data_IF_440619680856
#
_entry.id   IF_440619680856
#
_cell.length_a   1.000
_cell.length_b   1.000
_cell.length_c   1.000
_cell.angle_alpha   90.00
_cell.angle_beta   90.00
_cell.angle_gamma   90.00
#
_symmetry.space_group_name_H-M   'P 1'
#
loop_
_entity.id
_entity.type
_entity.pdbx_description
1 polymer ?
#
# COMPACT_ATOMS: atom_id res chain seq x y z
N UNK A 1 22.67 22.05 -14.31
CA UNK A 1 21.56 21.14 -14.59
C UNK A 1 20.97 21.27 -12.68
N UNK A 2 20.09 22.17 -11.79
CA UNK A 2 19.70 21.89 -10.74
C UNK A 2 19.91 20.36 -10.07
N UNK A 3 20.47 20.65 -8.79
CA UNK A 3 20.50 19.28 -7.77
C UNK A 3 19.26 18.81 -7.31
N UNK A 4 18.77 18.01 -7.21
CA UNK A 4 17.31 17.23 -6.92
C UNK A 4 17.57 16.84 -5.71
N UNK A 5 16.83 17.61 -5.08
CA UNK A 5 16.60 17.08 -3.54
C UNK A 5 15.37 16.51 -3.09
N UNK A 6 16.03 14.99 -3.03
CA UNK A 6 15.10 14.22 -2.53
C UNK A 6 15.21 13.58 -1.16
N UNK A 7 13.78 14.34 -0.88
CA UNK A 7 12.98 13.91 0.85
C UNK A 7 12.54 12.38 1.02
N UNK A 8 12.90 11.83 2.27
CA UNK A 8 12.81 10.61 2.65
C UNK A 8 12.55 10.24 4.46
N UNK A 9 12.11 9.08 4.67
CA UNK A 9 12.50 9.23 5.87
C UNK A 9 13.77 8.90 6.85
N UNK A 10 14.29 8.43 8.03
CA UNK A 10 15.20 8.13 8.20
C UNK A 10 15.40 6.54 8.20
N UNK A 11 14.46 5.49 8.34
CA UNK A 11 14.08 4.12 8.55
C UNK A 11 14.31 3.62 7.27
N UNK A 12 15.29 2.20 7.92
CA UNK A 12 15.95 1.66 6.59
C UNK A 12 15.26 1.09 5.76
N UNK A 13 14.31 0.99 5.39
CA UNK A 13 13.15 1.14 4.32
C UNK A 13 13.00 2.11 3.37
N UNK A 14 12.84 3.69 4.38
CA UNK A 14 12.56 4.47 3.44
C UNK A 14 13.85 4.71 2.98
N UNK A 15 15.41 4.87 3.65
CA UNK A 15 16.82 5.32 3.23
C UNK A 15 17.22 4.11 1.89
N UNK A 16 16.47 2.72 1.50
CA UNK A 16 16.52 2.08 0.67
C UNK A 16 15.67 2.30 -0.62
N UNK A 17 14.73 2.90 -0.69
CA UNK A 17 13.93 3.50 -1.59
C UNK A 17 14.17 5.09 -1.87
N UNK A 18 14.95 5.52 -1.05
CA UNK A 18 15.53 6.95 -1.31
C UNK A 18 16.77 6.24 -2.03
N UNK A 19 17.79 5.84 -1.64
CA UNK A 19 19.07 5.27 -2.48
C UNK A 19 18.73 4.65 -3.67
N UNK A 20 17.88 3.74 -4.04
CA UNK A 20 17.36 3.09 -5.37
C UNK A 20 16.92 4.28 -5.80
N UNK A 21 15.81 5.03 -5.56
CA UNK A 21 15.39 6.40 -6.50
C UNK A 21 16.53 7.25 -6.91
N UNK A 22 17.17 7.83 -6.45
CA UNK A 22 18.68 8.36 -6.40
C UNK A 22 19.15 7.66 -7.38
N UNK A 23 20.15 6.75 -7.37
CA UNK A 23 20.82 5.71 -8.06
C UNK A 23 20.08 5.81 -9.87
N UNK A 24 18.95 5.49 -9.59
CA UNK A 24 17.79 5.95 -11.15
C UNK A 24 17.92 6.85 -11.77
N UNK A 25 18.35 7.72 -10.80
CA UNK A 25 17.97 9.76 -11.56
C UNK A 25 19.32 9.57 -11.91
N UNK A 26 20.53 9.58 -11.10
CA UNK A 26 21.71 9.59 -11.51
C UNK A 26 22.19 8.99 -12.91
N UNK A 27 21.76 7.65 -13.42
CA UNK A 27 21.55 6.79 -14.35
C UNK A 27 21.02 7.59 -15.99
N UNK A 28 20.12 8.79 -15.13
CA UNK A 28 19.79 9.63 -16.58
C UNK A 28 20.70 10.75 -16.41
N UNK A 29 21.88 11.01 -15.94
CA UNK A 29 22.57 12.32 -16.10
C UNK A 29 22.23 12.88 -15.02
N UNK A 30 21.22 12.99 -14.01
CA UNK A 30 20.97 13.97 -12.96
C UNK A 30 21.72 13.81 -11.82
N UNK A 31 22.21 15.34 -11.13
CA UNK A 31 22.41 15.35 -9.65
C UNK A 31 21.49 15.29 -8.73
N UNK A 32 21.14 14.93 -7.86
CA UNK A 32 20.77 14.25 -6.38
C UNK A 32 21.15 14.29 -4.51
N UNK A 33 20.59 15.00 -4.46
CA UNK A 33 20.53 15.13 -2.64
C UNK A 33 19.79 13.65 -1.47
N UNK A 34 19.89 13.29 -1.08
CA UNK A 34 19.29 12.97 -0.09
C UNK A 34 18.93 13.41 0.92
N UNK A 35 18.08 14.18 1.17
CA UNK A 35 16.96 14.87 2.43
C UNK A 35 16.90 13.99 3.41
N UNK A 36 17.33 13.41 4.33
CA UNK A 36 16.52 13.08 5.62
C UNK A 36 15.39 13.88 6.33
N UNK A 37 13.92 13.60 6.18
CA UNK A 37 13.11 14.38 7.23
C UNK A 37 12.83 13.15 8.28
N UNK A 38 12.55 13.81 9.78
CA UNK A 38 12.09 13.62 10.53
C UNK A 38 11.14 13.46 10.88
N UNK A 39 9.88 12.80 10.67
CA UNK A 39 8.78 12.84 10.82
C UNK A 39 8.32 12.36 12.63
N UNK A 40 6.90 12.81 12.84
CA UNK A 40 6.34 12.67 14.01
C UNK A 40 6.05 11.20 14.49
N UNK A 41 5.86 10.57 13.11
CA UNK A 41 5.62 8.99 13.47
C UNK A 41 6.75 8.18 13.82
N UNK A 42 8.32 9.13 13.51
CA UNK A 42 9.48 8.25 14.05
C UNK A 42 9.64 8.76 15.46
N UNK A 43 9.81 9.89 15.58
CA UNK A 43 10.32 10.31 17.06
C UNK A 43 9.45 9.98 18.38
N UNK A 44 8.14 9.61 17.95
CA UNK A 44 7.48 9.56 18.97
C UNK A 44 7.17 7.48 19.16
N UNK A 45 7.91 6.92 19.05
CA UNK A 45 8.20 5.34 17.98
C UNK A 45 6.88 4.64 19.18
N UNK A 46 6.65 4.70 20.57
CA UNK A 46 6.14 4.33 22.21
C UNK A 46 4.62 5.16 21.96
N UNK A 47 4.43 5.94 21.91
CA UNK A 47 2.84 6.38 22.55
C UNK A 47 2.20 7.06 21.50
N UNK A 48 2.79 7.37 20.03
CA UNK A 48 2.13 8.07 19.03
C UNK A 48 1.39 7.46 18.25
N UNK A 49 1.70 6.09 17.81
CA UNK A 49 1.28 5.01 16.91
C UNK A 49 -0.33 4.71 17.49
N UNK A 50 -0.33 4.35 18.57
CA UNK A 50 -1.46 3.97 19.16
C UNK A 50 -2.73 5.25 19.07
N UNK A 51 -2.65 6.53 19.64
CA UNK A 51 -3.10 7.50 19.41
C UNK A 51 -3.58 8.25 17.90
N UNK A 52 -2.40 8.13 17.34
CA UNK A 52 -2.45 8.75 15.64
C UNK A 52 -2.60 8.12 14.71
N UNK A 53 -3.79 7.06 14.79
CA UNK A 53 -4.37 6.21 13.48
C UNK A 53 -4.80 7.69 12.05
N UNK A 54 -4.07 8.59 12.47
CA UNK A 54 -4.56 9.73 11.06
C UNK A 54 -3.64 9.25 10.46
N UNK A 55 -4.43 9.59 8.75
CA UNK A 55 -3.84 9.62 7.55
C UNK A 55 -3.15 10.31 7.53
N UNK A 56 -1.33 10.14 6.91
CA UNK A 56 -0.36 10.74 6.72
C UNK A 56 0.48 11.39 7.88
N UNK A 57 0.61 10.20 8.82
CA UNK A 57 1.08 10.34 10.02
C UNK A 57 3.13 10.42 9.72
N UNK A 58 3.06 9.76 8.21
CA UNK A 58 4.31 9.78 8.08
C UNK A 58 4.76 10.24 6.78
N UNK A 59 3.55 11.43 6.62
CA UNK A 59 3.75 12.28 4.74
C UNK A 59 3.71 13.47 5.03
N UNK A 60 3.36 13.92 5.99
CA UNK A 60 2.72 15.88 6.31
C UNK A 60 4.01 16.40 6.60
N UNK A 61 4.83 15.41 7.09
CA UNK A 61 6.28 16.48 7.45
C UNK A 61 7.17 16.50 5.73
N UNK A 62 6.97 15.58 5.02
CA UNK A 62 7.81 15.52 4.22
C UNK A 62 6.67 16.38 2.61
N UNK A 63 5.30 16.58 2.90
CA UNK A 63 4.52 17.23 1.97
C UNK A 63 4.83 18.64 2.66
N UNK A 64 5.01 18.49 3.53
CA UNK A 64 5.16 20.15 4.04
C UNK A 64 6.89 20.70 3.76
N UNK A 65 7.52 19.62 3.50
CA UNK A 65 9.17 20.48 3.00
C UNK A 65 9.09 20.56 1.44
N UNK A 66 8.13 19.39 0.64
CA UNK A 66 8.28 19.51 -0.42
C UNK A 66 7.19 21.18 -0.78
N UNK A 67 5.97 21.32 -0.11
CA UNK A 67 5.35 22.78 -0.31
C UNK A 67 5.97 23.95 -0.06
N UNK A 68 6.83 24.04 1.13
CA UNK A 68 8.33 24.69 1.59
C UNK A 68 9.16 25.00 0.65
N UNK A 69 9.18 24.22 -0.33
CA UNK A 69 10.72 24.11 -1.22
C UNK A 69 12.28 23.80 -0.76
N UNK A 70 11.88 22.80 0.76
CA UNK A 70 12.92 22.61 0.99
C UNK A 70 13.69 21.38 0.41
N UNK A 71 12.36 20.33 -0.11
CA UNK A 71 12.67 19.70 -1.07
C UNK A 71 12.30 19.20 -2.60
N UNK A 72 12.52 18.21 -3.43
CA UNK A 72 11.81 18.93 -4.97
C UNK A 72 11.54 17.62 -5.04
N UNK A 73 11.65 16.70 -4.52
CA UNK A 73 11.21 15.09 -4.70
C UNK A 73 10.67 14.23 -3.52
N UNK A 74 9.92 14.09 -3.16
CA UNK A 74 9.75 12.97 -2.40
C UNK A 74 9.43 11.18 -3.20
N UNK A 75 10.52 10.42 -1.84
CA UNK A 75 9.78 9.38 -2.52
C UNK A 75 8.77 8.37 -1.33
N UNK A 76 7.79 7.56 -1.94
CA UNK A 76 7.05 6.77 -0.57
C UNK A 76 6.99 5.72 -0.79
N UNK A 77 6.94 4.65 -0.28
CA UNK A 77 5.89 3.69 -0.30
C UNK A 77 5.16 4.01 -0.71
N UNK A 78 4.02 3.69 -1.74
CA UNK A 78 2.87 4.16 -1.93
C UNK A 78 1.18 3.49 -1.52
N UNK A 79 1.54 2.67 -1.09
CA UNK A 79 0.59 2.14 0.04
C UNK A 79 0.15 2.88 1.35
N UNK A 80 1.66 3.65 2.08
CA UNK A 80 1.36 4.67 2.93
C UNK A 80 0.78 5.78 2.51
N UNK A 81 1.04 6.11 1.30
CA UNK A 81 0.78 7.43 0.49
C UNK A 81 -1.11 7.80 0.60
N UNK A 82 -1.59 8.85 1.25
CA UNK A 82 -3.01 8.97 1.19
C UNK A 82 -3.58 9.01 0.07
N UNK A 83 -4.88 8.51 -0.16
CA UNK A 83 -5.44 8.50 -1.84
C UNK A 83 -5.87 10.13 -2.25
N UNK A 84 -6.44 10.86 -1.57
CA UNK A 84 -6.22 11.83 -1.64
C UNK A 84 -5.53 12.88 -2.12
N UNK A 85 -5.49 13.97 -2.96
CA UNK A 85 -4.18 14.59 -3.52
C UNK A 85 -4.19 16.12 -2.14
N UNK A 86 -2.69 15.91 -1.61
CA UNK A 86 -2.50 16.74 -0.54
C UNK A 86 -2.28 18.44 -1.89
N UNK A 87 -3.41 19.79 -1.76
CA UNK A 87 -3.28 20.79 -2.15
C UNK A 87 -1.89 20.70 -2.68
N UNK A 88 -1.79 21.38 -3.72
CA UNK A 88 -0.33 22.09 -4.69
C UNK A 88 0.69 20.86 -4.45
N UNK A 89 0.66 19.53 -4.34
CA UNK A 89 1.49 18.63 -4.74
C UNK A 89 0.37 17.53 -5.37
N UNK A 90 1.72 16.39 -6.46
CA UNK A 90 1.26 15.64 -7.26
C UNK A 90 1.87 14.16 -7.08
N UNK A 91 1.29 13.49 -7.41
CA UNK A 91 2.02 11.29 -7.54
C UNK A 91 2.40 11.89 -9.51
N UNK A 92 3.90 11.70 -9.40
CA UNK A 92 4.21 12.06 -10.94
C UNK A 92 4.49 11.02 -11.93
N UNK A 93 5.21 9.84 -10.64
CA UNK A 93 5.34 8.60 -11.51
C UNK A 93 5.65 7.89 -10.27
N UNK A 94 5.27 6.51 -10.93
CA UNK A 94 5.59 4.83 -10.08
C UNK A 94 6.64 4.31 -11.18
N UNK A 95 7.90 3.48 -10.49
CA UNK A 95 8.90 2.90 -11.09
C UNK A 95 8.04 1.47 -11.50
N UNK A 96 8.74 0.54 -11.85
CA UNK A 96 8.54 -0.79 -12.11
C UNK A 96 8.16 -1.66 -10.06
N UNK A 97 6.99 -2.19 -10.41
CA UNK A 97 6.69 -2.56 -9.35
C UNK A 97 7.14 -3.95 -8.86
N UNK A 98 7.89 -3.82 -7.25
CA UNK A 98 8.17 -5.10 -6.80
C UNK A 98 7.34 -6.33 -6.50
N UNK A 99 7.31 -7.21 -6.29
CA UNK A 99 6.49 -8.11 -5.63
C UNK A 99 5.50 -7.66 -4.74
N UNK A 100 4.19 -7.65 -5.26
CA UNK A 100 3.11 -7.46 -3.99
C UNK A 100 2.13 -8.32 -3.40
N UNK A 101 2.63 -9.43 -3.39
CA UNK A 101 1.82 -10.17 -1.89
C UNK A 101 2.17 -10.38 -0.89
N UNK A 102 1.53 -10.97 0.05
CA UNK A 102 1.82 -10.81 1.13
C UNK A 102 2.57 -12.31 1.57
N UNK A 103 3.57 -11.90 2.53
CA UNK A 103 4.23 -13.31 2.92
C UNK A 103 4.18 -13.79 4.51
N UNK A 104 4.07 -15.28 4.46
CA UNK A 104 4.06 -15.56 5.93
C UNK A 104 5.67 -15.95 6.58
N UNK A 105 5.49 -15.57 7.64
CA UNK A 105 6.64 -15.48 8.39
C UNK A 105 6.66 -16.79 9.55
N UNK A 106 7.50 -17.74 9.73
CA UNK A 106 6.99 -18.57 11.00
C UNK A 106 8.22 -18.64 11.38
N UNK A 107 8.86 -18.89 12.80
CA UNK A 107 10.09 -20.50 13.05
C UNK A 107 9.63 -21.54 13.10
N UNK A 108 8.49 -22.07 12.86
CA UNK A 108 7.76 -23.56 13.14
C UNK A 108 7.25 -23.88 12.45
N UNK A 109 6.57 -23.29 11.40
CA UNK A 109 5.21 -23.49 10.39
C UNK A 109 6.37 -23.02 9.23
N UNK A 110 5.58 -24.20 8.24
CA UNK A 110 6.11 -23.56 6.93
C UNK A 110 4.97 -22.62 5.87
N UNK A 111 4.13 -22.80 6.15
CA UNK A 111 2.99 -21.75 5.51
C UNK A 111 1.66 -22.08 6.51
N UNK A 112 0.90 -20.83 5.94
CA UNK A 112 -0.12 -20.33 7.05
C UNK A 112 -1.30 -21.02 7.42
N UNK A 113 -1.61 -23.09 6.18
CA UNK A 113 -1.96 -23.44 6.55
C UNK A 113 -1.77 -24.47 7.49
N UNK A 114 -0.64 -24.53 7.61
CA UNK A 114 0.01 -25.55 8.98
C UNK A 114 0.11 -24.52 10.51
N UNK A 115 -0.93 -23.59 9.99
CA UNK A 115 -1.09 -22.73 11.69
C UNK A 115 -1.94 -23.33 12.68
N UNK A 116 -1.53 -24.05 13.62
CA UNK A 116 -3.03 -24.67 14.30
C UNK A 116 -3.71 -23.46 14.68
N UNK A 117 -5.52 -24.35 15.02
CA UNK A 117 -6.47 -23.01 15.84
C UNK A 117 -5.62 -22.38 17.04
N UNK A 118 -6.09 -21.23 17.29
CA UNK A 118 -5.84 -20.64 18.45
C UNK A 118 -4.32 -19.72 18.35
N UNK A 119 -3.63 -20.02 17.49
CA UNK A 119 -2.26 -19.32 17.13
C UNK A 119 -2.31 -17.46 17.19
N UNK A 120 -0.84 -17.50 17.87
CA UNK A 120 -1.19 -16.36 17.73
C UNK A 120 -0.45 -16.13 16.41
N UNK A 121 -1.04 -14.75 15.72
CA UNK A 121 -0.54 -14.79 14.29
C UNK A 121 -0.50 -12.68 14.49
N UNK A 122 0.81 -12.47 14.14
CA UNK A 122 0.78 -10.83 14.06
C UNK A 122 0.64 -9.94 13.21
N UNK A 123 -0.19 -9.35 12.95
CA UNK A 123 -0.58 -7.96 12.11
C UNK A 123 -1.16 -7.25 12.28
N UNK A 124 -0.93 -5.74 12.68
CA UNK A 124 -1.75 -4.68 12.65
C UNK A 124 -2.62 -4.03 11.44
N UNK A 125 -2.30 -4.56 10.14
CA UNK A 125 -3.46 -4.44 9.13
C UNK A 125 -4.75 -5.13 9.21
N UNK A 126 -5.81 -4.33 9.31
CA UNK A 126 -7.09 -4.65 9.10
C UNK A 126 -7.23 -5.82 8.06
N UNK A 127 -6.83 -5.60 6.76
CA UNK A 127 -7.16 -6.08 5.84
C UNK A 127 -6.46 -7.32 5.97
N UNK A 128 -5.61 -7.71 6.23
CA UNK A 128 -4.98 -9.00 7.12
C UNK A 128 -5.50 -9.83 7.88
N UNK A 129 -5.65 -8.99 8.49
CA UNK A 129 -6.59 -9.24 10.05
C UNK A 129 -7.59 -10.27 10.02
N UNK A 130 -8.71 -9.19 8.69
CA UNK A 130 -10.42 -10.08 8.33
C UNK A 130 -9.87 -11.06 7.15
N UNK A 131 -9.09 -10.96 6.59
CA UNK A 131 -8.90 -12.09 5.49
C UNK A 131 -8.24 -13.41 6.40
N UNK A 132 -7.11 -13.40 7.42
CA UNK A 132 -6.70 -14.04 8.55
C UNK A 132 -7.65 -14.85 9.22
N UNK A 133 -8.83 -14.08 9.77
CA UNK A 133 -10.23 -14.81 10.51
C UNK A 133 -11.03 -15.55 9.51
N UNK A 134 -11.30 -15.20 8.52
CA UNK A 134 -11.91 -15.71 7.24
C UNK A 134 -11.39 -16.89 6.56
N UNK A 135 -10.01 -16.78 6.44
CA UNK A 135 -8.94 -18.10 6.33
C UNK A 135 -9.26 -19.08 7.21
N UNK A 136 -8.86 -19.02 8.32
CA UNK A 136 -9.06 -19.36 9.51
C UNK A 136 -10.55 -20.52 9.26
N UNK A 137 -11.53 -19.47 9.85
CA UNK A 137 -13.19 -20.19 9.75
C UNK A 137 -12.91 -21.01 8.50
N UNK A 138 -12.82 -20.57 7.39
CA UNK A 138 -12.81 -21.81 6.42
C UNK A 138 -12.42 -23.05 6.80
N UNK A 139 -10.98 -22.55 7.09
CA UNK A 139 -10.12 -24.00 7.50
C UNK A 139 -10.56 -24.87 8.60
N UNK A 140 -11.16 -24.26 9.42
CA UNK A 140 -11.12 -24.58 11.31
C UNK A 140 -12.53 -24.02 11.82
N UNK A 141 -14.10 -24.59 11.17
CA UNK A 141 -14.90 -24.25 11.31
C UNK A 141 -15.56 -24.32 13.01
N UNK A 142 -14.91 -25.61 13.22
CA UNK A 142 -15.36 -25.79 14.79
C UNK A 142 -14.46 -25.40 15.85
N UNK A 143 -13.42 -24.89 15.37
CA UNK A 143 -12.06 -24.76 16.54
C UNK A 143 -12.07 -23.33 16.52
N UNK A 144 -11.20 -23.03 17.81
CA UNK A 144 -10.70 -21.54 18.32
C UNK A 144 -10.27 -20.99 16.95
N UNK A 145 -10.76 -19.63 16.33
CA UNK A 145 -9.97 -18.57 15.67
C UNK A 145 -8.36 -18.32 16.08
N UNK A 146 -8.17 -17.90 15.20
CA UNK A 146 -6.22 -17.10 15.46
C UNK A 146 -6.18 -16.25 16.59
N UNK A 147 -5.65 -16.28 17.18
CA UNK A 147 -5.22 -14.75 18.34
C UNK A 147 -4.46 -14.02 17.36
N UNK A 148 -5.35 -13.10 16.24
CA UNK A 148 -4.81 -12.18 15.09
C UNK A 148 -4.51 -11.06 16.34
N UNK A 149 -3.02 -10.53 16.75
CA UNK A 149 -2.97 -9.83 17.57
C UNK A 149 -1.86 -8.44 17.12
N UNK A 150 -2.09 -6.90 17.24
CA UNK A 150 -1.23 -6.27 16.76
C UNK A 150 0.06 -6.49 17.10
N UNK A 151 0.55 -6.52 15.74
CA UNK A 151 2.41 -6.11 15.72
C UNK A 151 2.99 -4.55 15.32
N UNK A 152 3.89 -4.07 16.08
CA UNK A 152 3.96 -2.92 15.68
C UNK A 152 5.77 -2.64 15.68
N UNK A 153 6.71 -1.71 14.84
CA UNK A 153 7.79 -1.78 14.69
C UNK A 153 8.11 -1.59 12.85
N UNK A 154 9.25 -1.56 12.81
CA UNK A 154 9.57 -1.65 11.76
C UNK A 154 9.86 -3.33 11.04
N UNK A 155 10.27 -3.87 10.00
CA UNK A 155 10.14 -4.87 9.61
C UNK A 155 11.40 -5.88 10.56
N UNK A 156 12.51 -5.31 10.95
CA UNK A 156 13.52 -5.55 12.32
C UNK A 156 13.18 -5.63 13.08
N UNK A 157 12.11 -5.25 13.71
CA UNK A 157 11.63 -4.63 15.20
C UNK A 157 10.78 -6.10 14.97
N UNK A 158 9.65 -6.41 14.13
CA UNK A 158 8.65 -7.95 14.02
C UNK A 158 9.44 -8.70 13.86
N UNK A 159 10.14 -8.89 13.05
CA UNK A 159 11.01 -10.44 12.75
C UNK A 159 11.73 -10.58 14.19
N UNK A 160 12.33 -9.72 15.35
CA UNK A 160 12.74 -9.59 16.14
C UNK A 160 11.66 -10.42 17.57
N UNK A 161 10.20 -9.59 17.61
CA UNK A 161 9.60 -10.11 18.41
C UNK A 161 8.84 -11.79 18.29
N UNK A 162 9.27 -11.55 16.66
CA UNK A 162 8.75 -13.65 16.08
C UNK A 162 9.89 -14.27 16.67
N UNK A 163 10.79 -14.00 16.63
CA UNK A 163 12.13 -14.92 16.87
C UNK A 163 12.16 -14.76 18.82
N UNK A 164 11.73 -13.67 19.58
CA UNK A 164 11.44 -13.75 20.82
C UNK A 164 10.12 -14.28 21.33
N UNK A 165 9.50 -14.78 20.50
CA UNK A 165 8.15 -16.02 20.87
C UNK A 165 6.98 -14.95 20.98
N UNK A 166 6.94 -13.64 21.09
CA UNK A 166 5.84 -12.99 21.07
C UNK A 166 4.10 -13.80 20.09
N UNK A 167 4.85 -14.47 19.05
CA UNK A 167 3.87 -14.77 17.89
C UNK A 167 4.57 -16.29 17.45
N UNK A 168 3.56 -16.81 17.19
CA UNK A 168 3.66 -17.93 16.25
C UNK A 168 4.02 -17.77 15.12
N UNK A 169 3.49 -16.59 14.25
CA UNK A 169 3.83 -16.61 13.15
C UNK A 169 3.52 -14.87 12.72
N UNK A 170 3.72 -14.25 11.45
CA UNK A 170 3.41 -12.62 11.27
C UNK A 170 3.47 -12.88 9.77
N UNK A 171 2.65 -11.75 9.39
CA UNK A 171 1.88 -11.48 7.95
C UNK A 171 2.80 -10.29 7.67
N UNK A 172 4.00 -10.05 6.34
CA UNK A 172 4.69 -9.04 6.05
C UNK A 172 4.08 -9.06 4.64
N UNK A 173 4.41 -7.65 3.70
CA UNK A 173 4.88 -7.95 2.48
C UNK A 173 6.12 -8.49 1.86
N UNK A 174 6.10 -9.05 1.07
CA UNK A 174 7.29 -9.45 0.42
C UNK A 174 8.76 -8.20 -0.08
N UNK A 175 7.80 -7.53 -0.73
CA UNK A 175 8.85 -6.00 -0.72
C UNK A 175 9.73 -5.76 0.00
N UNK A 176 8.90 -5.28 1.24
CA UNK A 176 9.71 -4.86 2.88
C UNK A 176 10.71 -5.96 3.00
N UNK A 177 10.66 -6.93 3.05
CA UNK A 177 11.47 -8.12 3.50
C UNK A 177 13.04 -8.33 2.43
N UNK A 178 12.57 -8.49 0.67
CA UNK A 178 13.22 -8.24 -0.19
C UNK A 178 14.18 -7.09 0.06
N UNK A 179 14.08 -6.00 0.05
CA UNK A 179 14.47 -4.41 0.25
C UNK A 179 15.52 -4.30 1.38
N UNK A 180 14.93 -5.24 2.35
CA UNK A 180 16.17 -5.05 3.69
C UNK A 180 17.07 -6.31 3.76
N UNK A 181 17.07 -7.41 2.54
CA UNK A 181 17.40 -8.49 3.05
C UNK A 181 17.29 -9.69 3.24
N UNK A 182 15.95 -9.61 3.78
CA UNK A 182 15.42 -10.76 5.17
C UNK A 182 14.66 -11.84 3.81
N UNK A 183 14.41 -11.53 2.75
CA UNK A 183 14.23 -12.86 1.84
C UNK A 183 13.37 -13.92 2.15
N UNK A 184 14.57 -14.55 2.75
CA UNK A 184 14.70 -15.60 3.24
C UNK A 184 14.00 -16.25 4.54
N UNK A 185 13.54 -15.03 5.26
CA UNK A 185 12.52 -15.12 6.39
C UNK A 185 10.90 -15.46 5.98
N UNK A 186 10.94 -15.37 4.51
CA UNK A 186 9.87 -15.49 3.93
C UNK A 186 9.60 -17.19 4.06
N UNK A 187 8.53 -17.83 4.54
CA UNK A 187 8.42 -19.12 5.01
C UNK A 187 7.69 -19.70 3.38
N UNK A 188 6.58 -18.97 3.16
CA UNK A 188 5.56 -19.23 1.55
C UNK A 188 4.47 -17.55 1.73
N UNK A 189 4.59 -17.44 0.00
CA UNK A 189 3.94 -16.47 -0.03
C UNK A 189 2.30 -16.70 0.02
N UNK A 190 1.55 -16.01 0.42
CA UNK A 190 0.47 -16.44 0.62
C UNK A 190 -0.65 -15.39 -0.62
N UNK A 191 -1.52 -16.82 -0.98
CA UNK A 191 -2.02 -16.82 -2.54
C UNK A 191 -3.06 -15.64 -2.35
N UNK A 192 -3.03 -14.81 -3.23
CA UNK A 192 -3.89 -13.40 -3.93
C UNK A 192 -5.51 -13.88 -3.77
N UNK A 193 -6.11 -14.93 -4.50
CA UNK A 193 -7.31 -15.81 -4.13
C UNK A 193 -8.33 -15.79 -2.86
N UNK A 194 -7.14 -15.82 -1.56
CA UNK A 194 -7.55 -16.02 -0.25
C UNK A 194 -6.98 -14.25 0.52
N UNK A 195 -5.61 -13.74 0.19
CA UNK A 195 -5.09 -12.77 0.84
C UNK A 195 -5.18 -11.55 -0.46
N UNK A 196 -5.37 -11.16 -0.47
CA UNK A 196 -6.11 -9.98 -1.94
C UNK A 196 -4.62 -8.61 -1.12
N UNK A 197 -3.80 -8.43 -2.08
CA UNK A 197 -2.70 -7.56 -1.57
C UNK A 197 -3.65 -5.37 -1.17
N UNK A 198 -2.60 -5.03 -0.68
CA UNK A 198 -2.91 -3.80 -0.28
C UNK A 198 -2.55 -2.46 -1.39
N UNK A 199 -4.11 -1.62 -2.13
CA UNK A 199 -3.70 -0.81 -2.69
C UNK A 199 -2.12 -0.15 -2.80
N UNK A 200 -1.77 -0.28 -3.72
CA UNK A 200 -0.12 0.34 -4.21
C UNK A 200 1.01 -0.57 -2.98
N UNK A 201 0.82 -1.79 -2.80
CA UNK A 201 1.84 -2.52 -2.33
C UNK A 201 3.05 -2.93 -3.24
N UNK A 202 4.13 -2.97 -2.56
CA UNK A 202 5.46 -3.08 -3.95
C UNK A 202 5.74 -1.97 -4.41
N UNK A 203 4.76 -1.13 -4.70
CA UNK A 203 5.06 -0.07 -5.45
C UNK A 203 5.68 1.31 -4.62
N UNK A 204 6.83 2.49 -5.35
CA UNK A 204 6.96 3.27 -5.24
C UNK A 204 6.57 4.67 -5.70
N UNK A 205 5.82 5.43 -5.27
CA UNK A 205 5.30 7.01 -5.34
C UNK A 205 6.16 8.06 -5.63
N UNK A 206 6.42 8.60 -6.21
CA UNK A 206 7.08 9.92 -6.44
C UNK A 206 6.22 11.06 -6.38
N UNK A 207 5.92 12.23 -5.16
CA UNK A 207 5.46 13.50 -5.56
C UNK A 207 6.36 14.46 -5.26
N UNK A 208 6.01 15.43 -6.15
CA UNK A 208 6.58 16.64 -6.36
C UNK A 208 5.68 17.66 -6.00
N UNK A 209 6.31 19.28 -6.01
CA UNK A 209 4.62 20.68 -6.15
C UNK A 209 4.17 19.82 -7.31
N UNK A 210 3.20 20.78 -7.61
CA UNK A 210 2.54 20.43 -9.06
C UNK A 210 3.00 21.52 -10.33
N UNK A 211 3.91 22.68 -9.73
CA UNK A 211 4.25 23.92 -10.40
C UNK A 211 5.85 23.73 -10.64
N UNK A 212 6.68 22.74 -10.28
CA UNK A 212 7.84 22.01 -10.84
C UNK A 212 8.05 21.06 -12.20
N UNK A 213 8.09 22.06 -12.97
CA UNK A 213 7.79 21.46 -14.41
C UNK A 213 8.93 20.97 -14.96
N UNK A 214 9.93 21.06 -14.38
CA UNK A 214 11.62 21.04 -13.91
C UNK A 214 12.03 19.67 -13.35
N UNK A 215 11.65 19.37 -12.25
CA UNK A 215 11.71 18.27 -11.72
C UNK A 215 10.27 16.90 -12.01
N UNK A 216 9.58 17.37 -12.57
CA UNK A 216 8.05 16.51 -13.24
C UNK A 216 8.88 16.01 -14.60
N UNK A 217 9.71 16.67 -15.25
CA UNK A 217 9.74 15.99 -16.66
C UNK A 217 10.91 15.12 -16.16
N UNK A 218 11.57 15.30 -15.52
CA UNK A 218 13.19 14.29 -15.13
C UNK A 218 12.23 13.38 -14.30
N UNK A 219 11.56 13.48 -13.44
CA UNK A 219 10.77 11.87 -12.82
C UNK A 219 10.15 10.97 -13.45
N UNK A 220 9.00 11.61 -14.24
CA UNK A 220 8.45 11.03 -15.24
C UNK A 220 9.14 10.11 -15.99
N UNK A 221 10.47 10.27 -16.14
CA UNK A 221 11.14 9.74 -17.36
C UNK A 221 11.74 8.29 -16.63
N UNK A 222 11.15 7.86 -15.30
CA UNK A 222 11.17 6.51 -14.40
C UNK A 222 9.68 6.14 -14.10
N UNK A 223 8.79 6.49 -14.76
CA UNK A 223 7.64 6.42 -14.74
C UNK A 223 7.81 4.38 -15.56
N UNK A 224 7.21 3.37 -15.23
CA UNK A 224 6.93 1.98 -15.34
C UNK A 224 5.45 2.12 -16.05
N UNK A 225 5.00 2.11 -17.31
CA UNK A 225 3.34 2.41 -17.62
C UNK A 225 2.62 1.41 -16.91
N UNK A 226 2.85 0.59 -16.95
CA UNK A 226 2.11 -1.06 -16.50
C UNK A 226 1.91 -0.87 -14.72
N UNK A 227 2.63 -0.43 -14.51
CA UNK A 227 3.06 -0.34 -12.81
C UNK A 227 2.38 1.06 -12.40
N UNK A 228 1.96 2.27 -13.37
CA UNK A 228 1.74 3.26 -13.14
C UNK A 228 0.00 3.39 -13.51
N UNK A 229 -0.41 2.98 -14.45
CA UNK A 229 -1.86 2.15 -14.70
C UNK A 229 -2.51 1.49 -13.65
N UNK A 230 -1.74 0.48 -12.95
CA UNK A 230 -2.18 -0.65 -12.08
C UNK A 230 -2.15 0.38 -10.88
N UNK A 231 -1.75 0.93 -10.54
CA UNK A 231 -1.92 2.00 -9.00
C UNK A 231 -3.00 3.15 -9.48
N UNK A 232 -3.23 3.43 -10.42
CA UNK A 232 -4.22 4.62 -10.74
C UNK A 232 -5.55 3.77 -10.41
N UNK A 233 -5.57 2.31 -11.30
CA UNK A 233 -7.00 2.03 -10.86
C UNK A 233 -7.09 1.28 -9.45
N UNK A 234 -5.82 1.19 -8.93
CA UNK A 234 -6.43 0.25 -7.69
C UNK A 234 -6.18 1.74 -6.53
N UNK A 235 -6.01 3.10 -6.98
CA UNK A 235 -6.12 4.26 -6.09
C UNK A 235 -7.44 4.87 -6.05
N UNK A 236 -7.79 4.78 -7.37
CA UNK A 236 -9.33 5.06 -7.53
C UNK A 236 -10.44 4.23 -6.88
N UNK A 237 -10.24 3.25 -6.85
CA UNK A 237 -10.35 1.84 -6.20
C UNK A 237 -11.21 2.32 -4.73
N UNK A 238 -9.81 2.80 -4.22
CA UNK A 238 -10.05 3.01 -2.83
C UNK A 238 -10.46 4.49 -2.14
N UNK A 239 -10.15 5.14 -2.98
CA UNK A 239 -11.05 6.72 -3.06
C UNK A 239 -12.21 6.67 -3.30
N UNK A 240 -12.88 5.72 -4.37
CA UNK A 240 -14.49 5.71 -4.14
C UNK A 240 -15.01 4.72 -2.76
N UNK A 241 -14.54 4.01 -2.47
CA UNK A 241 -15.30 3.40 -1.64
C UNK A 241 -14.59 4.32 0.10
N UNK A 242 -13.75 5.29 0.05
CA UNK A 242 -13.27 6.08 1.43
C UNK A 242 -12.92 5.42 2.30
N UNK A 243 -11.68 4.15 2.10
CA UNK A 243 -11.64 3.38 2.77
C UNK A 243 -10.76 3.52 3.71
N UNK A 244 -9.47 4.36 2.71
CA UNK A 244 -8.62 4.66 3.59
C UNK A 244 -7.56 3.59 3.99
N UNK A 245 -6.18 3.79 4.86
CA UNK A 245 -5.28 2.80 4.98
C UNK A 245 -5.71 1.90 6.48
N UNK A 246 -6.90 2.00 6.66
CA UNK A 246 -7.05 0.90 8.01
C UNK A 246 -8.67 0.47 7.88
N UNK A 247 -8.85 0.59 6.60
CA UNK A 247 -9.98 -0.52 5.62
C UNK A 247 -9.51 -1.47 5.62
N UNK A 248 -10.67 -3.06 5.70
CA UNK A 248 -10.52 -4.24 5.25
C UNK A 248 -10.47 -4.36 3.35
N UNK A 249 -10.31 -3.56 3.04
CA UNK A 249 -9.58 -3.66 1.63
C UNK A 249 -8.71 -3.79 0.99
N UNK A 250 -8.95 -5.22 0.37
CA UNK A 250 -7.63 -5.35 -0.92
C UNK A 250 -7.77 -5.54 -2.51
N UNK A 251 -6.76 -4.76 -3.02
CA UNK A 251 -6.94 -4.59 -4.28
C UNK A 251 -5.69 -4.92 -5.34
N UNK A 252 -5.73 -5.37 -6.48
CA UNK A 252 -4.48 -5.56 -7.76
C UNK A 252 -5.08 -5.31 -8.89
N UNK A 253 -4.30 -4.57 -9.45
CA UNK A 253 -4.24 -4.57 -10.88
C UNK A 253 -3.13 -4.65 -11.61
N UNK A 254 -3.16 -5.15 -12.66
CA UNK A 254 -2.17 -5.58 -13.37
C UNK A 254 -2.27 -5.26 -14.77
N UNK A 255 -1.64 -4.73 -15.85
CA UNK A 255 -1.67 -4.89 -17.01
C UNK A 255 -1.60 -6.59 -17.73
N UNK A 256 -2.22 -6.65 -18.45
CA UNK A 256 -1.95 -8.12 -18.73
C UNK A 256 -2.21 -7.88 -20.86
N UNK A 257 -1.28 -8.72 -21.43
CA UNK A 257 -1.79 -8.91 -22.81
C UNK A 257 -2.00 -10.32 -22.95
N UNK A 258 -3.23 -10.16 -23.59
CA UNK A 258 -3.86 -11.52 -24.17
C UNK A 258 -4.59 -11.61 -25.38
N UNK A 259 -3.34 -12.20 -26.40
CA UNK A 259 -3.99 -12.41 -28.02
C UNK A 259 -3.74 -11.25 -28.90
N UNK A 260 -2.69 -10.56 -28.26
CA UNK A 260 -2.49 -9.48 -28.63
C UNK A 260 -3.59 -7.95 -28.19
N UNK A 261 -4.11 -8.01 -27.84
CA UNK A 261 -4.76 -6.91 -26.96
C UNK A 261 -4.47 -6.77 -25.63
N UNK A 262 -4.16 -5.76 -25.27
CA UNK A 262 -3.66 -4.81 -23.67
C UNK A 262 -4.36 -4.26 -22.99
N UNK A 263 -5.03 -5.03 -22.14
CA UNK A 263 -5.54 -4.93 -20.84
C UNK A 263 -5.37 -4.57 -19.58
N UNK A 264 -6.01 -3.80 -18.68
CA UNK A 264 -5.89 -3.92 -16.98
C UNK A 264 -6.92 -4.48 -16.67
N UNK A 265 -6.49 -5.61 -15.47
CA UNK A 265 -7.52 -6.18 -14.65
C UNK A 265 -7.10 -5.93 -13.48
N UNK A 266 -8.33 -5.56 -12.58
CA UNK A 266 -8.48 -5.23 -11.25
C UNK A 266 -9.31 -6.23 -10.67
N UNK A 267 -8.07 -6.76 -9.54
CA UNK A 267 -9.27 -7.82 -8.92
C UNK A 267 -9.36 -6.84 -7.25
N UNK A 268 -10.82 -6.80 -6.75
CA UNK A 268 -10.79 -5.89 -5.55
C UNK A 268 -12.00 -6.59 -4.43
N UNK A 269 -11.67 -6.35 -3.15
CA UNK A 269 -12.34 -7.56 -1.80
C UNK A 269 -12.68 -6.07 -0.89
N UNK A 270 -13.40 -6.22 -0.50
CA UNK A 270 -13.65 -5.75 0.97
C UNK A 270 -14.25 -6.62 2.02
N UNK A 271 -14.15 -6.55 2.94
CA UNK A 271 -14.53 -7.62 4.50
C UNK A 271 -15.36 -6.86 5.32
N UNK A 272 -15.97 -7.90 6.10
CA UNK A 272 -16.02 -6.88 7.37
C UNK A 272 -14.78 -7.16 7.96
N UNK A 273 -14.76 -6.62 9.46
CA UNK A 273 -13.52 -6.38 10.16
C UNK A 273 -13.48 -7.79 11.16
N UNK A 274 -14.41 -8.79 11.11
CA UNK A 274 -13.82 -10.18 11.40
C UNK A 274 -14.03 -11.26 10.66
N UNK A 275 -14.03 -10.31 9.29
CA UNK A 275 -13.81 -11.15 8.10
C UNK A 275 -14.69 -12.37 8.13
N UNK A 276 -16.17 -12.13 8.58
CA UNK A 276 -16.98 -12.96 8.59
C UNK A 276 -17.86 -12.61 7.38
N UNK A 277 -17.89 -11.74 6.80
CA UNK A 277 -18.79 -11.21 5.17
C UNK A 277 -17.57 -10.96 4.37
N UNK A 278 -17.45 -11.09 3.03
CA UNK A 278 -16.51 -10.51 1.85
C UNK A 278 -17.49 -10.04 0.72
N UNK A 279 -17.17 -9.01 -0.09
CA UNK A 279 -17.63 -8.94 -1.67
C UNK A 279 -16.79 -8.47 -2.45
N UNK A 280 -16.64 -9.11 -3.34
CA UNK A 280 -15.35 -9.62 -4.59
C UNK A 280 -15.63 -9.25 -5.72
N UNK A 281 -14.88 -8.49 -6.69
CA UNK A 281 -15.48 -8.45 -7.99
C UNK A 281 -14.19 -8.50 -8.75
N UNK A 282 -13.85 -8.99 -10.00
CA UNK A 282 -12.94 -8.67 -11.34
C UNK A 282 -13.34 -7.93 -12.16
N UNK A 283 -12.95 -6.92 -12.38
CA UNK A 283 -13.15 -6.27 -13.80
C UNK A 283 -12.01 -5.85 -14.78
N UNK A 284 -12.44 -5.57 -15.81
CA UNK A 284 -11.34 -5.48 -16.80
C UNK A 284 -11.74 -3.97 -17.85
N UNK A 285 -10.76 -3.64 -18.25
CA UNK A 285 -10.35 -2.58 -18.89
C UNK A 285 -9.72 -2.83 -20.60
N UNK A 286 -10.14 -2.77 -21.77
CA UNK A 286 -9.39 -2.71 -22.73
C UNK A 286 -8.89 -1.52 -22.82
N UNK A 287 -7.52 -1.39 -23.28
CA UNK A 287 -6.28 -0.21 -23.61
C UNK A 287 -6.33 -0.74 -25.34
N UNK A 288 -6.19 -1.70 -25.80
CA UNK A 288 -5.92 -2.04 -26.98
C UNK A 288 -6.81 -3.17 -27.28
N UNK A 289 -7.23 -2.98 -27.95
CA UNK A 289 -8.62 -4.13 -28.83
C UNK A 289 -7.41 -5.70 -29.51
N UNK A 290 -6.49 -4.77 -30.36
CA UNK A 290 -5.34 -5.85 -31.54
C UNK A 290 -3.83 -5.29 -31.56
N UNK A 291 -2.99 -6.12 -31.85
CA UNK A 291 -1.64 -5.47 -31.64
C UNK A 291 -1.46 -4.52 -33.11
N UNK A 292 -2.52 -4.47 -33.95
CA UNK A 292 -2.02 -3.95 -34.62
C UNK A 292 -3.28 -2.25 -34.53
N UNK A 293 -3.85 -2.04 -33.65
CA UNK A 293 -4.82 -0.75 -33.30
C UNK A 293 -3.72 0.39 -33.03
N UNK A 294 -3.93 1.19 -33.09
CA UNK A 294 -3.52 2.82 -32.53
C UNK A 294 -3.14 2.50 -31.34
N UNK A 295 -2.27 2.72 -30.67
CA UNK A 295 -2.03 3.19 -29.22
C UNK A 295 -2.47 4.13 -28.81
N UNK A 296 -3.34 4.23 -27.62
CA UNK A 296 -3.77 4.97 -26.79
C UNK A 296 -2.96 6.24 -26.23
N UNK A 297 -3.08 7.61 -26.15
CA UNK A 297 -2.18 8.53 -25.51
C UNK A 297 -2.18 7.71 -23.99
N UNK A 298 -0.84 8.26 -23.31
CA UNK A 298 -0.92 8.04 -22.14
C UNK A 298 -2.25 8.46 -21.17
N UNK A 299 -2.40 9.96 -21.36
CA UNK A 299 -3.57 10.34 -20.75
C UNK A 299 -5.26 9.49 -20.87
N UNK A 300 -5.63 9.46 -21.80
CA UNK A 300 -6.28 8.00 -22.02
C UNK A 300 -6.16 6.96 -21.03
N UNK A 301 -5.44 6.29 -21.46
CA UNK A 301 -4.90 4.79 -20.35
C UNK A 301 -5.16 5.26 -18.90
N UNK A 302 -4.58 6.32 -18.67
CA UNK A 302 -4.70 6.76 -17.07
C UNK A 302 -6.42 7.11 -16.72
N UNK A 303 -6.85 7.77 -17.54
CA UNK A 303 -8.32 7.84 -17.37
C UNK A 303 -9.22 6.63 -17.47
N UNK A 304 -8.65 5.72 -18.54
CA UNK A 304 -9.51 4.36 -18.35
C UNK A 304 -9.02 3.70 -16.99
N UNK A 305 -7.79 3.81 -16.54
CA UNK A 305 -7.27 3.06 -15.60
C UNK A 305 -8.14 3.33 -14.27
N UNK A 306 -8.37 4.69 -14.17
CA UNK A 306 -9.30 5.86 -13.27
C UNK A 306 -10.68 5.31 -12.73
N UNK A 307 -11.18 5.10 -13.94
CA UNK A 307 -12.65 4.94 -14.20
C UNK A 307 -12.63 2.83 -14.25
N UNK A 308 -11.71 2.53 -14.39
CA UNK A 308 -11.81 0.80 -14.05
C UNK A 308 -11.80 0.85 -12.81
N UNK A 309 -11.18 1.42 -11.93
CA UNK A 309 -10.81 1.45 -10.45
C UNK A 309 -12.57 1.56 -9.32
N UNK A 310 -12.90 3.02 -9.56
CA UNK A 310 -14.20 3.65 -9.51
C UNK A 310 -15.62 2.69 -9.75
N UNK A 311 -15.59 2.26 -11.27
CA UNK A 311 -16.58 1.06 -11.67
C UNK A 311 -16.62 0.04 -10.74
N UNK A 312 -15.40 -0.60 -10.46
CA UNK A 312 -15.11 -1.49 -9.61
C UNK A 312 -15.80 -1.77 -7.97
N UNK A 313 -15.50 -0.35 -7.82
CA UNK A 313 -16.09 0.23 -6.27
C UNK A 313 -17.76 0.33 -6.49
N UNK A 314 -18.33 0.47 -7.56
CA UNK A 314 -19.52 0.48 -7.40
C UNK A 314 -20.37 -0.64 -7.53
N UNK A 315 -19.15 -1.65 -8.73
CA UNK A 315 -19.77 -2.84 -8.02
C UNK A 315 -20.26 -3.58 -6.97
N UNK A 316 -18.84 -3.26 -6.03
CA UNK A 316 -18.82 -3.94 -4.77
C UNK A 316 -19.71 -3.31 -4.05
N UNK A 317 -20.14 -2.00 -4.00
CA UNK A 317 -21.36 -1.31 -3.13
C UNK A 317 -22.94 -2.43 -3.53
N UNK A 318 -22.83 -2.29 -4.97
CA UNK A 318 -24.50 -2.87 -5.68
C UNK A 318 -24.22 -4.15 -4.87
N UNK A 319 -23.40 -4.93 -4.63
CA UNK A 319 -23.11 -6.58 -4.47
C UNK A 319 -23.50 -6.59 -2.57
N UNK A 320 -23.46 -5.22 -1.98
CA UNK A 320 -24.21 -5.50 -0.56
C UNK A 320 -22.83 -4.76 0.24
N UNK A 321 -21.64 -4.26 -0.14
CA UNK A 321 -20.61 -3.43 0.51
C UNK A 321 -21.15 -2.50 1.59
N UNK A 322 -21.68 -1.73 0.86
CA UNK A 322 -22.84 -0.28 1.97
C UNK A 322 -22.80 -0.21 2.99
N UNK A 323 -23.15 -1.53 3.69
CA UNK A 323 -22.78 -1.62 5.63
C UNK A 323 -21.35 -1.64 5.89
N UNK A 324 -20.63 -2.29 5.21
CA UNK A 324 -19.07 -2.21 5.67
C UNK A 324 -18.28 -1.03 5.17
N UNK A 325 -18.75 -0.46 4.14
CA UNK A 325 -18.50 1.51 4.47
C UNK A 325 -18.76 2.17 5.07
N UNK A 326 -20.26 1.95 5.55
CA UNK A 326 -20.77 2.93 6.68
C UNK A 326 -19.69 2.42 7.80
N UNK A 327 -19.57 1.46 8.26
CA UNK A 327 -18.67 0.54 9.51
C UNK A 327 -17.16 1.21 9.21
N UNK A 328 -16.74 1.36 8.17
CA UNK A 328 -15.32 1.86 8.11
C UNK A 328 -15.33 3.67 8.36
N UNK A 329 -16.01 4.12 7.51
CA UNK A 329 -16.26 5.60 7.82
C UNK A 329 -16.58 5.48 9.50
N UNK A 330 -17.58 5.22 10.11
CA UNK A 330 -18.08 5.34 11.91
C UNK A 330 -16.86 5.34 12.30
N UNK A 331 -16.26 3.83 12.52
CA UNK A 331 -14.78 3.66 12.98
C UNK A 331 -13.36 4.81 12.78
N UNK A 332 -13.43 5.10 11.32
CA UNK A 332 -12.63 6.53 10.94
C UNK A 332 -12.92 7.96 11.81
N UNK A 333 -14.15 8.27 11.87
CA UNK A 333 -14.54 9.20 12.27
C UNK A 333 -14.32 9.29 14.33
N UNK A 334 -14.85 8.09 14.81
CA UNK A 334 -14.61 8.03 16.06
C UNK A 334 -12.72 7.80 16.18
N UNK A 335 -12.35 7.65 15.65
CA UNK A 335 -10.93 7.81 15.62
C UNK A 335 -10.47 9.44 15.97
N UNK A 336 -10.64 9.65 14.62
CA UNK A 336 -10.63 11.00 14.93
C UNK A 336 -10.80 11.65 15.94
N UNK A 337 -12.52 11.85 16.37
CA UNK A 337 -12.75 12.15 17.32
C UNK A 337 -12.01 12.08 18.99
N UNK A 338 -11.03 10.73 19.03
CA UNK A 338 -10.31 10.30 20.02
C UNK A 338 -9.21 11.08 20.27
N UNK A 339 -8.47 11.29 18.66
CA UNK A 339 -7.74 12.43 18.36
C UNK A 339 -7.50 13.61 18.96
N UNK A 340 -8.63 14.21 18.63
CA UNK A 340 -9.05 16.09 19.16
C UNK A 340 -9.30 15.94 20.44
N UNK A 341 -9.49 15.17 21.35
CA UNK A 341 -9.71 14.94 22.79
C UNK A 341 -8.64 15.34 23.36
N UNK A 342 -8.71 16.84 24.12
CA UNK A 342 -7.54 16.80 25.49
C UNK A 342 -7.15 15.88 26.25
N UNK A 343 -5.79 16.07 26.48
CA UNK A 343 -5.41 14.89 27.26
C UNK A 343 -6.26 14.90 28.76
N UNK A 344 -6.74 13.77 29.13
CA UNK A 344 -7.54 13.16 30.25
C UNK A 344 -6.51 13.69 31.43
N UNK A 345 -6.62 14.40 32.47
CA UNK A 345 -5.81 15.17 33.16
C UNK A 345 -5.56 13.82 34.13
#
# INVERSE_FOLDING_TARGET
MKTIRLGTRPSALAMWQATWTRDALVKLGLDVEIVKITTTGDSKRHEAIVNLGAQGVFTKEIQGALLAGEIDLAVHSLKDLPVEKAPGLKLVASPKRADTRDVFVSNRYESIADLPPGARLGTSSMRRKSMALRYCRKRFPDEPAWDVRDIRGNVETRLKKLDDGEYDAIILASAGLTRLGFGDRARSFLDDSEFLTSVGQGALGFETREDDAETIEQVVKLRHEPTWLSVLAERALLRRLEGGCIAPIGARASVVSVEGAELISLNAEILTFDGAKDYRTQSLQVLRANANDRELPLETKEQLAELLGSNAAETLLDLGATGIVAEIQKSRAERAARLSAPPQK
#
